data_IF_594452389444
#
_entry.id   IF_594452389444
#
_cell.length_a   1.000
_cell.length_b   1.000
_cell.length_c   1.000
_cell.angle_alpha   90.00
_cell.angle_beta   90.00
_cell.angle_gamma   90.00
#
_symmetry.space_group_name_H-M   'P 1'
#
loop_
_entity.id
_entity.type
_entity.pdbx_description
1 polymer ?
#
# COMPACT_ATOMS: atom_id res chain seq x y z
N UNK A 1 -30.57 -17.92 -5.30
CA UNK A 1 -30.17 -18.54 -6.55
C UNK A 1 -28.92 -18.54 -7.13
N UNK A 2 -28.33 -19.60 -7.40
CA UNK A 2 -27.03 -19.56 -8.04
C UNK A 2 -26.89 -18.58 -8.86
N UNK A 3 -25.39 -17.67 -8.33
CA UNK A 3 -25.03 -16.76 -9.18
C UNK A 3 -24.25 -17.48 -10.37
N UNK A 4 -24.95 -16.12 -11.35
CA UNK A 4 -24.46 -16.66 -12.92
C UNK A 4 -23.29 -16.33 -13.22
N UNK A 5 -22.28 -16.66 -13.96
CA UNK A 5 -20.83 -16.48 -14.12
C UNK A 5 -19.86 -15.68 -13.04
N UNK A 6 -19.89 -16.31 -11.59
CA UNK A 6 -19.20 -15.53 -10.75
C UNK A 6 -17.98 -15.26 -11.01
N UNK A 7 -17.28 -13.82 -10.92
CA UNK A 7 -15.95 -13.74 -10.66
C UNK A 7 -15.84 -13.15 -9.37
N UNK A 8 -14.81 -13.93 -8.92
CA UNK A 8 -14.34 -13.71 -7.55
C UNK A 8 -13.50 -12.39 -7.67
N UNK A 9 -13.84 -11.80 -6.36
CA UNK A 9 -12.53 -10.27 -6.24
C UNK A 9 -12.17 -10.22 -4.98
N UNK A 10 -10.79 -10.64 -4.93
CA UNK A 10 -10.56 -10.85 -3.44
C UNK A 10 -9.95 -9.17 -3.04
N UNK A 11 -10.42 -9.54 -1.73
CA UNK A 11 -10.78 -8.18 -0.79
C UNK A 11 -9.58 -7.71 -0.12
N UNK A 12 -9.08 -6.39 -0.47
CA UNK A 12 -7.86 -5.71 0.09
C UNK A 12 -8.23 -4.90 1.27
N UNK A 13 -8.41 -5.04 2.63
CA UNK A 13 -8.84 -3.90 3.55
C UNK A 13 -7.72 -2.39 3.50
N UNK A 14 -8.58 -1.58 4.27
CA UNK A 14 -7.80 -0.44 4.12
C UNK A 14 -7.00 -0.54 5.75
N UNK A 15 -6.13 0.34 5.93
CA UNK A 15 -5.98 0.25 7.67
C UNK A 15 -6.45 0.40 8.51
N UNK A 16 -7.36 0.83 8.00
CA UNK A 16 -8.46 1.46 9.30
C UNK A 16 -9.98 0.24 9.15
N UNK A 17 -9.86 -0.65 9.74
CA UNK A 17 -10.49 -1.97 9.80
C UNK A 17 -12.15 -2.48 9.19
N UNK A 18 -12.39 -1.37 8.62
CA UNK A 18 -13.90 -1.25 8.05
C UNK A 18 -14.44 -1.10 6.57
N UNK A 19 -13.16 -0.53 6.10
CA UNK A 19 -13.28 -0.04 4.42
C UNK A 19 -12.76 -0.91 3.59
N UNK A 20 -12.97 -1.20 2.80
CA UNK A 20 -12.60 -1.38 1.33
C UNK A 20 -11.37 -0.50 0.67
N UNK A 21 -10.37 -1.19 0.59
CA UNK A 21 -9.47 -0.53 -0.17
C UNK A 21 -10.17 0.22 -1.35
N UNK A 22 -9.38 1.44 -2.09
CA UNK A 22 -10.20 2.17 -3.19
C UNK A 22 -9.62 0.87 -4.60
N UNK A 23 -8.75 0.64 -4.60
CA UNK A 23 -8.35 -1.06 -5.04
C UNK A 23 -9.28 -1.88 -5.14
N UNK A 24 -10.03 -2.56 -4.40
CA UNK A 24 -10.71 -3.44 -4.45
C UNK A 24 -12.09 -2.96 -4.99
N UNK A 25 -12.70 -1.74 -4.64
CA UNK A 25 -13.43 -0.93 -5.61
C UNK A 25 -13.49 -0.86 -7.28
N UNK A 26 -12.50 -0.37 -7.33
CA UNK A 26 -11.89 -0.78 -8.84
C UNK A 26 -12.27 -2.11 -9.44
N UNK A 27 -11.85 -3.08 -8.42
CA UNK A 27 -11.74 -4.12 -9.12
C UNK A 27 -13.21 -5.10 -8.98
N UNK A 28 -14.26 -4.57 -8.28
CA UNK A 28 -15.66 -4.63 -8.53
C UNK A 28 -16.02 -4.44 -9.63
N UNK A 29 -15.81 -2.54 -10.29
CA UNK A 29 -16.48 -2.43 -11.25
C UNK A 29 -15.65 -3.38 -12.42
N UNK A 30 -14.59 -3.59 -12.62
CA UNK A 30 -14.02 -4.46 -14.21
C UNK A 30 -15.01 -5.71 -13.75
N UNK A 31 -15.01 -6.65 -12.55
CA UNK A 31 -15.28 -7.70 -12.44
C UNK A 31 -16.76 -7.30 -12.88
N UNK A 32 -17.92 -6.49 -13.08
CA UNK A 32 -19.11 -6.33 -13.04
C UNK A 32 -18.87 -6.03 -15.18
N UNK A 33 -17.49 -6.02 -15.27
CA UNK A 33 -17.58 -6.10 -17.03
C UNK A 33 -17.69 -7.75 -17.46
N UNK A 34 -17.34 -8.65 -16.18
CA UNK A 34 -17.03 -9.95 -16.89
C UNK A 34 -18.12 -10.42 -16.51
N UNK A 35 -18.72 -10.62 -15.54
CA UNK A 35 -19.49 -11.28 -14.63
C UNK A 35 -20.12 -10.48 -13.25
N UNK A 36 -20.67 -11.68 -12.72
CA UNK A 36 -21.13 -11.38 -11.19
C UNK A 36 -20.12 -11.18 -10.32
N UNK A 37 -19.91 -10.07 -9.72
CA UNK A 37 -18.71 -9.73 -8.88
C UNK A 37 -19.12 -10.29 -7.80
N UNK A 38 -18.06 -11.30 -7.25
CA UNK A 38 -18.39 -12.18 -5.64
C UNK A 38 -17.02 -11.06 -4.59
N UNK A 39 -17.14 -10.84 -3.74
CA UNK A 39 -16.38 -10.07 -3.00
C UNK A 39 -15.54 -11.34 -1.73
N UNK A 40 -14.62 -11.61 -2.11
CA UNK A 40 -13.63 -12.54 -1.08
C UNK A 40 -13.29 -11.82 -0.13
N UNK A 41 -13.16 -12.19 1.26
CA UNK A 41 -12.07 -12.04 2.09
C UNK A 41 -11.88 -12.89 3.19
N UNK A 42 -10.91 -13.08 3.12
CA UNK A 42 -9.61 -14.06 3.63
C UNK A 42 -8.84 -13.69 4.85
N UNK A 43 -8.69 -14.58 5.36
CA UNK A 43 -7.19 -13.89 6.65
C UNK A 43 -5.99 -14.12 5.42
N UNK A 44 -5.61 -12.78 5.44
CA UNK A 44 -4.10 -12.56 4.74
C UNK A 44 -3.05 -14.17 5.06
N UNK A 45 -3.25 -14.78 6.29
CA UNK A 45 -1.81 -16.02 5.79
C UNK A 45 -2.57 -17.28 5.09
N UNK A 46 -3.79 -17.23 4.87
CA UNK A 46 -4.15 -18.51 4.84
C UNK A 46 -4.97 -17.78 3.03
N UNK A 47 -5.05 -16.69 2.54
CA UNK A 47 -6.24 -16.29 1.50
C UNK A 47 -5.58 -16.82 0.31
N UNK A 48 -4.64 -17.61 -0.13
CA UNK A 48 -4.76 -18.60 -1.20
C UNK A 48 -5.21 -19.99 -1.18
N UNK A 49 -4.95 -20.67 0.12
CA UNK A 49 -6.11 -21.27 0.41
C UNK A 49 -7.13 -21.51 0.39
N UNK A 50 -8.09 -20.65 1.04
CA UNK A 50 -9.60 -20.33 0.99
C UNK A 50 -10.08 -19.65 -0.15
N UNK A 51 -9.34 -19.20 -1.44
CA UNK A 51 -9.49 -18.70 -2.58
C UNK A 51 -9.85 -19.87 -3.38
N UNK A 52 -8.73 -21.23 -3.06
CA UNK A 52 -8.53 -22.07 -3.69
C UNK A 52 -10.15 -22.85 -3.55
N UNK A 53 -10.08 -23.05 -2.31
CA UNK A 53 -11.56 -23.58 -1.70
C UNK A 53 -12.67 -23.54 -2.50
N UNK A 54 -13.21 -22.40 -2.11
CA UNK A 54 -14.12 -21.10 -3.25
C UNK A 54 -14.23 -21.15 -4.78
N UNK A 55 -12.96 -21.24 -5.20
CA UNK A 55 -12.89 -21.48 -6.56
C UNK A 55 -13.46 -22.80 -7.05
N UNK A 56 -13.20 -23.64 -6.39
CA UNK A 56 -13.00 -25.22 -6.98
C UNK A 56 -14.96 -25.62 -6.42
N UNK A 57 -15.58 -24.65 -5.14
CA UNK A 57 -16.78 -24.98 -5.11
C UNK A 57 -17.84 -24.01 -6.21
N UNK A 58 -17.48 -22.84 -6.58
CA UNK A 58 -18.38 -21.99 -7.04
C UNK A 58 -17.72 -21.77 -8.57
N UNK A 59 -16.87 -22.75 -9.36
CA UNK A 59 -16.40 -22.24 -10.67
C UNK A 59 -16.09 -20.99 -11.22
N UNK A 60 -15.60 -20.11 -10.67
CA UNK A 60 -15.56 -18.70 -11.35
C UNK A 60 -14.48 -18.75 -12.16
N UNK A 61 -15.52 -17.82 -13.27
CA UNK A 61 -15.31 -17.25 -14.85
C UNK A 61 -13.86 -16.81 -14.74
N UNK A 62 -13.58 -15.61 -13.46
CA UNK A 62 -12.26 -15.28 -13.46
C UNK A 62 -12.41 -15.05 -11.88
N UNK A 63 -10.88 -14.76 -11.28
CA UNK A 63 -10.33 -14.07 -9.71
C UNK A 63 -9.87 -13.00 -10.24
N UNK A 64 -9.85 -11.82 -9.25
CA UNK A 64 -9.47 -10.94 -9.52
C UNK A 64 -8.73 -10.48 -8.44
N UNK A 65 -7.55 -9.67 -8.82
CA UNK A 65 -6.53 -9.77 -7.31
C UNK A 65 -5.70 -8.62 -7.98
N UNK A 66 -5.62 -7.41 -6.81
CA UNK A 66 -4.88 -6.48 -6.60
C UNK A 66 -3.54 -6.75 -7.02
N UNK A 67 -2.77 -6.26 -7.96
CA UNK A 67 -1.27 -6.44 -7.85
C UNK A 67 -0.90 -5.86 -6.52
N UNK A 68 0.20 -6.30 -5.86
CA UNK A 68 0.94 -5.82 -4.39
C UNK A 68 1.89 -7.08 -4.35
N UNK A 69 2.82 -6.90 -3.09
CA UNK A 69 3.76 -7.86 -2.78
C UNK A 69 3.65 -9.23 -2.05
N UNK A 70 2.27 -8.51 -1.51
CA UNK A 70 1.22 -9.80 -1.03
C UNK A 70 0.63 -10.90 -1.77
N UNK A 71 -0.22 -10.07 -2.85
CA UNK A 71 -1.20 -10.67 -3.79
C UNK A 71 -0.62 -11.32 -4.93
N UNK A 72 0.42 -10.83 -5.60
CA UNK A 72 1.08 -11.38 -6.36
C UNK A 72 1.72 -12.59 -6.22
N UNK A 73 2.49 -13.12 -4.92
CA UNK A 73 2.25 -14.20 -4.06
C UNK A 73 1.00 -15.21 -3.68
N UNK A 74 -0.06 -14.64 -3.94
CA UNK A 74 -1.46 -15.43 -3.28
C UNK A 74 -1.66 -15.91 -5.07
N UNK A 75 -1.63 -14.99 -5.51
CA UNK A 75 -2.00 -15.00 -7.43
C UNK A 75 -1.06 -16.25 -7.83
N UNK A 76 -0.45 -16.30 -7.81
CA UNK A 76 0.73 -17.43 -8.61
C UNK A 76 0.04 -18.44 -7.62
N UNK A 77 -0.11 -18.60 -6.40
CA UNK A 77 0.10 -20.11 -5.84
C UNK A 77 -1.66 -20.32 -5.78
N UNK A 78 -2.35 -19.55 -6.32
CA UNK A 78 -3.90 -19.93 -6.50
C UNK A 78 -4.07 -20.50 -8.17
N UNK A 79 -3.29 -19.68 -8.84
CA UNK A 79 -3.18 -20.04 -10.45
C UNK A 79 -2.40 -21.62 -10.60
N UNK A 80 -1.50 -21.75 -9.97
CA UNK A 80 -0.52 -23.00 -9.67
C UNK A 80 -1.53 -24.19 -9.62
N UNK A 81 -2.24 -24.05 -8.07
CA UNK A 81 -3.27 -24.77 -7.88
C UNK A 81 -4.43 -25.12 -8.71
N UNK A 82 -4.99 -24.14 -8.82
CA UNK A 82 -6.01 -24.29 -9.91
C UNK A 82 -5.65 -24.48 -11.33
N UNK A 83 -4.32 -25.33 -11.70
CA UNK A 83 -3.73 -25.04 -12.71
C UNK A 83 -4.92 -24.41 -14.05
N UNK A 84 -4.74 -23.04 -13.77
CA UNK A 84 -5.63 -21.76 -14.48
C UNK A 84 -4.11 -21.02 -14.99
N UNK A 85 -4.59 -20.26 -15.92
CA UNK A 85 -4.08 -18.56 -16.34
C UNK A 85 -3.82 -17.98 -15.32
N UNK A 86 -2.39 -17.34 -15.61
CA UNK A 86 -2.32 -16.05 -14.82
C UNK A 86 -1.95 -15.25 -15.73
N UNK A 87 -2.82 -14.15 -15.51
CA UNK A 87 -2.26 -12.36 -16.44
C UNK A 87 -2.23 -11.08 -15.56
N UNK A 88 -0.98 -10.70 -15.69
CA UNK A 88 -0.51 -10.07 -15.06
C UNK A 88 -0.49 -8.85 -15.05
N UNK A 89 -0.57 -7.49 -14.62
CA UNK A 89 -0.13 -6.10 -14.86
C UNK A 89 -1.38 -5.95 -16.17
N UNK A 90 -2.47 -6.34 -15.19
CA UNK A 90 -3.95 -6.22 -16.37
C UNK A 90 -4.55 -4.28 -16.03
N UNK A 91 -4.76 -3.94 -16.84
CA UNK A 91 -5.07 -2.44 -16.12
C UNK A 91 -6.75 -2.07 -16.56
N UNK A 92 -7.22 -3.09 -17.75
CA UNK A 92 -8.46 -3.30 -17.67
C UNK A 92 -8.82 -4.33 -18.25
N UNK A 93 -10.21 -4.67 -18.16
CA UNK A 93 -10.94 -6.28 -18.41
C UNK A 93 -12.32 -5.86 -19.17
N UNK A 94 -12.72 -6.59 -20.15
CA UNK A 94 -14.33 -6.90 -21.25
C UNK A 94 -13.92 -8.43 -21.09
N UNK A 95 -15.70 -8.98 -21.42
CA UNK A 95 -16.01 -9.98 -21.70
C UNK A 95 -16.38 -9.70 -23.70
N UNK A 96 -15.71 -10.25 -24.74
CA UNK A 96 -16.34 -10.38 -25.34
C UNK A 96 -17.54 -11.58 -25.78
N UNK A 97 -18.90 -11.50 -25.46
CA UNK A 97 -19.85 -12.27 -25.98
C UNK A 97 -19.73 -12.81 -27.18
N UNK A 98 -19.65 -12.37 -27.86
CA UNK A 98 -19.31 -13.07 -28.99
C UNK A 98 -18.33 -14.78 -29.24
N UNK A 99 -17.41 -14.13 -28.43
CA UNK A 99 -16.22 -15.11 -28.65
C UNK A 99 -16.09 -15.88 -27.21
N UNK A 100 -17.18 -15.60 -26.44
CA UNK A 100 -17.11 -16.33 -24.79
C UNK A 100 -16.26 -15.97 -24.14
N UNK A 101 -15.24 -15.11 -24.15
CA UNK A 101 -13.79 -15.14 -23.48
C UNK A 101 -13.88 -13.84 -23.08
N UNK A 102 -12.91 -13.42 -22.18
CA UNK A 102 -12.17 -12.74 -21.30
C UNK A 102 -11.06 -11.62 -22.09
N UNK A 103 -11.12 -10.35 -22.60
CA UNK A 103 -10.01 -9.56 -22.94
C UNK A 103 -9.26 -8.96 -21.67
N UNK A 104 -8.26 -9.46 -21.65
CA UNK A 104 -7.34 -8.52 -20.37
C UNK A 104 -6.69 -7.19 -21.28
N UNK A 105 -6.49 -5.97 -20.51
CA UNK A 105 -5.49 -4.96 -21.19
C UNK A 105 -4.36 -4.56 -20.63
N UNK A 106 -3.62 -4.74 -21.07
CA UNK A 106 -2.30 -4.52 -20.49
C UNK A 106 -1.85 -3.13 -21.21
N UNK A 107 -0.57 -1.96 -20.95
CA UNK A 107 -0.11 -0.86 -20.95
C UNK A 107 0.11 -0.95 -22.97
N UNK A 108 0.55 -1.92 -23.67
CA UNK A 108 0.33 -2.11 -24.85
C UNK A 108 0.46 -3.30 -25.13
N UNK A 109 -0.77 -4.27 -24.69
CA UNK A 109 -1.12 -5.46 -25.24
C UNK A 109 -2.21 -6.08 -24.90
N UNK A 110 -3.10 -6.90 -25.36
CA UNK A 110 -4.24 -7.19 -24.85
C UNK A 110 -3.66 -8.95 -24.91
N UNK A 111 -4.20 -9.65 -23.84
CA UNK A 111 -4.45 -10.68 -23.70
C UNK A 111 -5.89 -11.34 -23.99
N UNK A 112 -5.96 -12.46 -25.38
CA UNK A 112 -7.67 -13.06 -25.39
C UNK A 112 -7.14 -14.26 -24.00
N UNK A 113 -8.53 -14.77 -22.87
CA UNK A 113 -8.41 -15.59 -22.67
C UNK A 113 -9.47 -16.30 -22.59
N UNK A 114 -9.21 -17.80 -23.07
CA UNK A 114 -10.39 -18.75 -23.31
C UNK A 114 -10.36 -19.89 -22.08
N UNK A 115 -10.14 -19.47 -20.60
CA UNK A 115 -9.93 -20.70 -20.12
C UNK A 115 -11.43 -20.11 -19.31
N UNK A 116 -11.62 -21.25 -18.52
CA UNK A 116 -12.77 -21.35 -17.50
C UNK A 116 -12.68 -20.54 -16.34
N UNK A 117 -11.33 -20.74 -15.77
CA UNK A 117 -11.04 -19.58 -14.58
C UNK A 117 -9.99 -19.55 -15.15
N UNK A 118 -9.69 -17.73 -14.86
CA UNK A 118 -8.68 -17.17 -15.02
C UNK A 118 -8.31 -16.48 -13.70
N UNK A 119 -6.63 -16.95 -13.17
CA UNK A 119 -6.23 -15.69 -12.42
C UNK A 119 -5.84 -14.31 -13.03
N UNK A 120 -6.48 -13.06 -12.63
CA UNK A 120 -6.25 -11.64 -13.44
C UNK A 120 -5.85 -10.55 -12.16
N UNK A 121 -4.78 -10.69 -12.20
CA UNK A 121 -3.86 -9.39 -11.57
C UNK A 121 -3.81 -8.36 -11.95
N UNK A 122 -4.69 -6.81 -11.15
CA UNK A 122 -4.91 -5.94 -11.91
C UNK A 122 -3.73 -5.12 -11.35
N UNK A 123 -3.22 -4.39 -11.96
CA UNK A 123 -2.68 -2.86 -11.44
C UNK A 123 -3.82 -2.17 -11.66
N UNK A 124 -3.95 -1.68 -10.74
CA UNK A 124 -5.23 -0.68 -10.05
C UNK A 124 -4.60 0.82 -10.48
N UNK A 125 -5.68 1.18 -11.09
CA UNK A 125 -4.98 3.11 -11.41
C UNK A 125 -5.65 3.46 -10.08
N UNK A 126 -7.01 3.49 -9.76
CA UNK A 126 -7.13 3.94 -7.86
C UNK A 126 -6.14 4.11 -7.42
N UNK A 127 -5.86 4.96 -7.06
CA UNK A 127 -5.12 4.97 -5.57
C UNK A 127 -5.45 5.48 -4.88
N UNK A 128 -6.25 4.09 -3.72
CA UNK A 128 -6.09 3.72 -2.46
C UNK A 128 -4.94 4.71 -1.61
N UNK A 129 -4.81 5.71 -0.43
CA UNK A 129 -4.37 6.29 0.09
C UNK A 129 -2.94 5.30 -0.18
N UNK A 130 -2.61 5.47 -1.35
CA UNK A 130 -0.70 5.28 -1.77
C UNK A 130 -0.17 4.23 -1.67
N UNK A 131 0.16 3.48 -2.37
CA UNK A 131 1.19 2.58 -2.81
C UNK A 131 2.19 2.58 -1.64
N UNK A 132 2.75 1.17 -1.41
CA UNK A 132 2.86 0.94 0.05
C UNK A 132 4.62 1.02 -1.61
N UNK A 133 5.18 2.22 -0.59
CA UNK A 133 6.73 2.64 -1.35
C UNK A 133 7.51 2.07 -0.76
N UNK A 134 8.14 1.15 -1.89
CA UNK A 134 9.01 0.69 -1.40
C UNK A 134 10.82 1.53 -0.40
N UNK A 135 10.68 0.89 1.08
CA UNK A 135 11.48 1.88 1.97
C UNK A 135 12.71 2.00 1.46
N UNK A 136 13.22 1.47 0.14
CA UNK A 136 14.59 1.89 -0.29
C UNK A 136 14.51 2.57 -1.50
N UNK A 137 13.47 2.66 -2.05
CA UNK A 137 13.38 4.07 -3.37
C UNK A 137 12.53 5.65 -2.63
N UNK A 138 12.11 5.38 -1.12
CA UNK A 138 11.15 6.27 -0.74
C UNK A 138 12.05 8.03 -0.52
N UNK A 139 12.07 8.82 -1.06
CA UNK A 139 12.66 10.08 -0.69
C UNK A 139 12.15 10.90 1.04
N UNK A 140 11.01 10.28 1.33
CA UNK A 140 10.90 10.81 2.99
C UNK A 140 10.62 8.91 3.46
N UNK A 141 11.34 9.33 4.50
CA UNK A 141 10.92 7.89 5.58
C UNK A 141 10.26 8.37 7.19
N UNK A 142 9.35 8.21 7.58
CA UNK A 142 9.38 8.71 8.82
C UNK A 142 9.37 6.83 9.72
N UNK A 143 10.26 6.93 10.59
CA UNK A 143 10.53 5.67 11.04
C UNK A 143 10.46 5.67 12.58
N UNK A 144 9.49 4.52 12.99
CA UNK A 144 9.72 4.19 14.31
C UNK A 144 10.04 3.22 15.25
N UNK A 145 10.86 3.26 16.44
CA UNK A 145 11.67 2.34 17.13
C UNK A 145 10.35 1.94 18.25
N UNK A 146 11.26 1.37 19.56
CA UNK A 146 10.64 0.95 20.66
C UNK A 146 10.23 2.00 21.51
N UNK A 147 10.13 3.38 21.48
CA UNK A 147 9.39 4.08 21.80
C UNK A 147 8.02 4.90 21.91
N UNK A 148 7.92 4.24 20.36
CA UNK A 148 6.64 4.41 20.22
C UNK A 148 5.66 3.66 20.94
N UNK A 149 5.57 2.52 21.47
CA UNK A 149 4.76 1.72 22.40
C UNK A 149 4.05 0.88 22.31
N UNK A 150 3.42 0.70 20.93
CA UNK A 150 2.72 -0.06 20.27
C UNK A 150 2.73 -0.43 18.72
N UNK A 151 1.56 -1.33 17.89
CA UNK A 151 1.02 -0.97 16.55
C UNK A 151 0.38 0.09 16.30
N UNK A 152 -0.47 -0.04 16.72
CA UNK A 152 -1.28 1.80 17.04
C UNK A 152 -0.54 3.20 17.12
N UNK A 153 -0.05 3.10 17.84
CA UNK A 153 1.53 4.16 17.77
C UNK A 153 2.13 4.35 16.27
N UNK A 154 2.04 3.14 15.63
CA UNK A 154 2.89 3.29 13.88
C UNK A 154 1.77 3.84 13.12
N UNK A 155 0.54 3.88 13.43
CA UNK A 155 -0.69 4.77 13.02
C UNK A 155 -0.22 5.86 12.81
N UNK A 156 0.39 6.50 13.94
CA UNK A 156 0.15 8.18 13.79
C UNK A 156 1.48 8.30 13.13
N UNK A 157 2.62 7.43 12.51
CA UNK A 157 3.70 7.52 12.09
C UNK A 157 3.26 7.52 10.25
N UNK A 158 1.99 6.71 10.27
CA UNK A 158 1.88 6.58 8.74
C UNK A 158 0.96 7.77 8.67
N UNK A 159 0.43 8.41 9.36
CA UNK A 159 -0.34 9.97 8.75
C UNK A 159 0.68 10.39 8.99
N UNK A 160 1.63 10.93 9.35
CA UNK A 160 2.58 11.82 9.16
C UNK A 160 3.58 11.45 8.25
N UNK A 161 3.65 10.36 7.84
CA UNK A 161 4.64 9.93 6.43
C UNK A 161 3.62 9.97 5.22
N UNK A 162 2.19 9.99 5.35
CA UNK A 162 1.63 10.49 4.35
C UNK A 162 1.23 11.70 3.98
N UNK A 163 0.75 12.68 5.45
CA UNK A 163 1.57 14.09 4.96
C UNK A 163 2.77 14.55 4.32
N UNK A 164 3.91 13.99 4.32
CA UNK A 164 4.92 14.04 4.15
C UNK A 164 4.81 13.72 2.72
N UNK A 165 4.49 12.92 1.62
CA UNK A 165 4.23 12.28 1.12
C UNK A 165 5.63 10.70 0.90
N UNK A 166 5.95 10.45 2.23
CA UNK A 166 6.99 9.35 2.66
C UNK A 166 6.02 7.82 2.89
N UNK A 167 6.97 7.06 3.25
CA UNK A 167 6.53 5.99 3.89
C UNK A 167 7.32 5.47 5.31
N UNK A 168 6.69 4.95 6.06
CA UNK A 168 6.70 4.26 7.39
C UNK A 168 8.06 3.34 7.23
N UNK A 169 8.87 3.58 8.16
CA UNK A 169 9.84 2.72 8.53
C UNK A 169 10.02 1.75 10.03
N UNK A 170 10.67 1.00 10.34
CA UNK A 170 10.84 0.23 11.34
C UNK A 170 12.65 0.25 12.09
N UNK A 171 12.30 -0.01 13.40
CA UNK A 171 13.50 -0.61 13.76
C UNK A 171 13.34 -2.51 13.90
N UNK A 172 14.42 -2.45 13.72
CA UNK A 172 14.33 -4.29 13.75
C UNK A 172 13.74 -4.22 15.17
N UNK A 173 13.52 -3.83 16.61
CA UNK A 173 13.12 -4.47 17.67
C UNK A 173 11.21 -4.09 17.15
N UNK A 174 10.95 -3.32 17.03
CA UNK A 174 9.78 -2.77 16.88
C UNK A 174 8.71 -4.26 15.63
N UNK A 175 9.55 -4.53 14.81
CA UNK A 175 9.24 -5.38 13.77
C UNK A 175 9.25 -6.83 14.55
N UNK A 176 10.28 -7.03 15.84
CA UNK A 176 10.28 -8.31 16.14
C UNK A 176 9.14 -8.58 17.03
N UNK A 177 8.69 -7.14 17.88
CA UNK A 177 7.41 -7.11 18.28
C UNK A 177 6.01 -7.18 18.07
N UNK A 178 6.36 -7.13 16.43
CA UNK A 178 5.05 -7.30 15.86
C UNK A 178 4.16 -6.16 15.33
N UNK A 179 4.89 -4.88 15.56
CA UNK A 179 4.31 -3.65 15.50
C UNK A 179 4.44 -3.11 13.82
N UNK A 180 5.30 -3.25 13.06
CA UNK A 180 5.57 -3.18 11.45
C UNK A 180 5.99 -4.65 11.29
N UNK A 181 6.11 -4.72 9.98
CA UNK A 181 5.99 -5.70 9.03
C UNK A 181 7.54 -5.88 8.94
N UNK A 182 7.89 -7.09 8.49
CA UNK A 182 9.72 -7.25 7.96
C UNK A 182 10.17 -6.12 7.32
N UNK A 183 9.07 -6.29 5.91
CA UNK A 183 9.75 -5.44 4.92
C UNK A 183 10.02 -3.87 5.38
N UNK A 184 9.18 -3.56 6.53
CA UNK A 184 9.50 -2.06 6.67
C UNK A 184 10.74 -2.12 7.73
N UNK A 185 11.60 -2.99 7.87
CA UNK A 185 12.50 -2.81 9.26
C UNK A 185 13.92 -2.55 8.53
N UNK A 186 14.98 -1.73 8.96
CA UNK A 186 15.72 -0.67 8.45
C UNK A 186 16.40 -1.32 10.14
N UNK A 187 17.61 -2.22 9.64
CA UNK A 187 18.79 -3.24 10.09
C UNK A 187 19.95 -3.36 9.10
N UNK A 188 21.00 -3.49 9.74
CA UNK A 188 22.12 -4.15 8.97
C UNK A 188 22.47 -5.28 9.61
N UNK A 189 23.08 -6.82 8.79
CA UNK A 189 22.55 -6.84 7.26
C UNK A 189 21.43 -6.79 6.86
N UNK A 190 20.66 -5.96 6.54
CA UNK A 190 19.03 -5.67 5.73
C UNK A 190 18.58 -4.65 5.14
N UNK A 191 17.98 -4.08 5.18
CA UNK A 191 17.23 -3.18 4.86
C UNK A 191 18.17 -1.63 4.77
N UNK A 192 18.80 -1.35 3.48
CA UNK A 192 19.53 0.14 4.15
C UNK A 192 19.35 1.19 2.81
N UNK A 193 19.27 2.67 3.76
CA UNK A 193 17.91 3.32 3.42
C UNK A 193 18.81 4.56 2.80
N UNK A 194 18.57 5.48 1.66
CA UNK A 194 18.75 6.62 2.28
C UNK A 194 17.87 7.92 1.38
N UNK A 195 17.39 7.97 2.11
CA UNK A 195 15.98 9.34 1.46
C UNK A 195 16.27 10.65 1.81
N UNK A 196 15.81 11.48 1.16
CA UNK A 196 16.31 12.97 1.42
C UNK A 196 15.36 13.25 3.14
N UNK A 197 14.45 12.73 3.48
CA UNK A 197 14.45 12.85 5.03
C UNK A 197 13.99 12.08 5.49
N UNK A 198 14.94 11.57 6.55
CA UNK A 198 14.27 10.47 7.64
C UNK A 198 13.98 11.10 9.07
N UNK A 199 12.59 10.60 9.25
CA UNK A 199 12.45 11.46 10.39
C UNK A 199 12.42 10.36 11.75
N UNK A 200 13.20 9.74 12.42
CA UNK A 200 13.03 9.16 13.36
C UNK A 200 12.27 9.41 14.78
N UNK A 201 11.36 9.01 15.26
CA UNK A 201 10.85 8.90 16.06
C UNK A 201 10.80 7.51 17.34
N UNK A 202 11.06 8.01 18.52
CA UNK A 202 11.21 6.87 19.49
C UNK A 202 12.07 5.81 19.00
N UNK A 203 13.30 6.32 18.77
CA UNK A 203 14.40 5.02 17.86
C UNK A 203 15.47 5.64 18.57
N UNK A 204 16.59 4.18 19.44
CA UNK A 204 17.47 4.57 20.13
C UNK A 204 18.61 4.53 19.54
N UNK A 205 19.05 4.74 18.13
CA UNK A 205 19.73 5.11 17.67
C UNK A 205 20.98 3.93 17.34
N UNK A 206 20.69 2.47 17.72
CA UNK A 206 21.39 1.45 17.72
C UNK A 206 23.16 1.71 16.52
N UNK A 207 23.80 1.19 17.03
CA UNK A 207 24.97 1.41 15.79
C UNK A 207 24.84 0.51 14.63
N UNK A 208 23.81 -0.20 14.31
CA UNK A 208 23.50 -1.08 13.11
C UNK A 208 22.23 -0.06 12.36
N UNK A 209 21.52 0.01 13.35
CA UNK A 209 20.19 1.33 12.57
C UNK A 209 20.59 2.41 12.16
N UNK A 210 21.47 3.23 12.82
CA UNK A 210 22.41 4.46 12.01
C UNK A 210 23.22 4.24 10.91
N UNK A 211 24.01 2.83 11.24
CA UNK A 211 24.39 2.57 9.70
C UNK A 211 23.78 2.68 8.26
N UNK A 212 22.64 1.95 8.89
CA UNK A 212 21.61 1.67 7.46
C UNK A 212 20.68 2.81 7.16
N UNK A 213 20.91 4.21 8.15
CA UNK A 213 20.75 5.33 7.17
C UNK A 213 21.26 6.01 7.01
N UNK A 214 22.99 5.90 6.89
CA UNK A 214 23.82 7.26 7.09
C UNK A 214 24.18 7.30 6.00
N UNK A 215 23.13 7.24 4.85
CA UNK A 215 23.18 8.13 3.70
C UNK A 215 21.68 8.83 3.40
N UNK A 216 21.11 8.80 4.18
CA UNK A 216 20.27 9.86 4.88
C UNK A 216 20.80 11.15 4.09
N UNK A 217 19.80 12.22 3.47
CA UNK A 217 20.37 13.20 3.38
C UNK A 217 19.48 14.66 4.50
N UNK A 218 18.88 14.30 5.29
CA UNK A 218 18.32 14.85 6.47
C UNK A 218 17.65 14.20 7.23
N UNK A 219 18.25 13.87 8.57
CA UNK A 219 18.15 13.26 9.44
C UNK A 219 17.39 14.19 10.92
N UNK A 220 15.80 13.94 10.87
CA UNK A 220 15.50 14.60 12.11
C UNK A 220 15.03 13.87 13.21
N UNK A 221 15.59 13.73 14.47
CA UNK A 221 14.81 12.74 15.76
C UNK A 221 13.89 13.57 16.50
N UNK A 222 13.42 12.86 16.73
CA UNK A 222 12.48 13.20 18.10
C UNK A 222 12.42 11.91 18.94
N UNK A 223 12.75 12.53 20.41
CA UNK A 223 12.88 11.57 21.26
C UNK A 223 12.53 11.97 22.47
N UNK A 224 12.29 11.50 23.79
CA UNK A 224 12.33 11.34 25.01
C UNK A 224 13.67 11.49 25.57
N UNK A 225 14.36 10.77 25.55
CA UNK A 225 15.85 10.28 26.36
C UNK A 225 16.61 11.81 25.54
N UNK A 226 16.76 12.74 26.07
CA UNK A 226 18.05 13.89 25.90
C UNK A 226 19.63 12.62 25.53
N UNK A 227 19.52 11.60 26.05
CA UNK A 227 20.86 10.88 25.79
C UNK A 227 20.98 9.65 24.75
N UNK A 228 19.47 9.74 24.07
CA UNK A 228 19.30 8.63 22.54
C UNK A 228 20.56 8.61 21.43
N UNK A 229 21.31 8.10 21.50
CA UNK A 229 22.57 8.12 19.97
C UNK A 229 21.67 8.48 19.23
N UNK A 230 20.61 8.30 18.47
CA UNK A 230 19.59 8.74 17.14
C UNK A 230 19.77 10.25 17.41
N UNK A 231 19.73 10.95 18.61
CA UNK A 231 20.07 12.37 18.52
C UNK A 231 21.45 13.32 18.30
N UNK A 232 22.18 11.97 18.37
CA UNK A 232 23.94 12.30 17.84
C UNK A 232 24.14 12.56 16.31
N UNK A 233 23.14 11.39 15.98
CA UNK A 233 23.38 11.48 13.89
C UNK A 233 22.09 12.55 13.62
N UNK A 234 21.53 13.20 14.21
CA UNK A 234 20.44 14.00 13.74
C UNK A 234 21.24 15.23 13.50
N UNK A 235 20.41 15.25 12.08
CA UNK A 235 20.58 17.10 11.66
C UNK A 235 20.17 18.11 12.36
N UNK A 236 18.74 17.63 12.79
CA UNK A 236 17.57 18.30 13.97
C UNK A 236 16.86 17.35 14.89
N UNK A 237 17.79 17.38 16.17
CA UNK A 237 17.34 16.84 17.32
C UNK A 237 16.09 17.24 18.30
N UNK A 238 14.94 16.83 18.20
CA UNK A 238 13.58 17.61 19.34
C UNK A 238 13.59 16.11 20.39
N UNK A 239 14.14 17.02 21.65
CA UNK A 239 14.17 16.42 23.16
C UNK A 239 11.98 16.26 23.32
N UNK A 240 11.38 15.34 23.81
CA UNK A 240 10.05 15.66 24.10
C UNK A 240 9.25 13.96 24.29
N UNK A 241 8.28 14.22 24.06
CA UNK A 241 6.92 13.17 24.27
C UNK A 241 6.56 13.43 22.72
N UNK A 242 6.99 12.14 21.51
CA UNK A 242 6.37 11.82 20.25
C UNK A 242 4.81 12.03 20.18
N UNK A 243 4.39 11.49 21.25
CA UNK A 243 2.59 11.29 20.95
C UNK A 243 2.22 12.56 21.32
N UNK A 244 2.88 13.91 21.47
CA UNK A 244 2.34 15.33 21.70
C UNK A 244 2.89 16.19 19.89
N UNK A 245 4.13 15.53 20.05
CA UNK A 245 5.28 16.42 18.87
C UNK A 245 4.32 15.90 17.03
N UNK A 246 4.28 14.73 16.68
CA UNK A 246 3.67 14.15 16.02
C UNK A 246 2.15 14.65 15.51
N UNK A 247 1.35 14.42 16.61
CA UNK A 247 0.04 15.47 16.09
C UNK A 247 0.10 16.72 16.09
N UNK A 248 1.07 17.36 16.38
CA UNK A 248 1.16 18.79 16.44
C UNK A 248 2.18 19.37 15.12
N UNK A 249 2.79 18.43 14.48
CA UNK A 249 3.45 18.39 13.26
C UNK A 249 2.13 18.54 12.45
N UNK A 250 1.72 17.17 12.48
CA UNK A 250 0.39 17.13 11.29
C UNK A 250 -0.24 18.11 11.33
N UNK A 251 -0.97 18.98 12.32
CA UNK A 251 -1.59 20.16 12.19
C UNK A 251 -0.84 21.15 11.93
N UNK A 252 0.24 21.57 11.86
CA UNK A 252 0.77 22.32 11.22
C UNK A 252 1.12 21.93 9.75
N UNK A 253 1.38 20.60 8.98
CA UNK A 253 1.77 20.66 7.66
C UNK A 253 -0.21 20.38 6.97
N UNK A 254 -0.93 20.04 7.34
CA UNK A 254 -2.41 20.75 7.31
C UNK A 254 -2.57 21.91 6.96
N UNK A 255 -2.56 22.68 7.64
CA UNK A 255 -2.17 24.37 7.74
C UNK A 255 -1.43 24.82 6.75
N UNK A 256 -0.45 24.13 6.48
CA UNK A 256 0.61 24.84 5.21
C UNK A 256 0.30 24.28 3.98
N UNK A 257 -0.66 23.52 3.82
CA UNK A 257 -1.20 22.66 2.42
C UNK A 257 -2.12 23.34 2.08
N UNK A 258 -3.07 23.79 3.02
CA UNK A 258 -3.99 24.82 3.08
C UNK A 258 -3.54 26.18 2.16
N UNK A 259 -2.43 26.45 2.37
CA UNK A 259 -2.07 27.92 2.01
C UNK A 259 -1.26 27.49 0.79
N UNK A 260 -0.61 26.78 0.53
CA UNK A 260 -0.02 26.07 -0.88
C UNK A 260 -0.63 25.88 -1.94
N UNK A 261 -2.45 25.60 -1.79
CA UNK A 261 -3.32 25.28 -3.37
C UNK A 261 -3.19 26.96 -4.15
N UNK A 262 -2.78 26.75 -5.30
CA UNK A 262 -3.34 27.74 -5.65
C UNK A 262 -4.77 27.86 -6.28
N UNK A 263 -5.27 29.10 -6.84
CA UNK A 263 -6.34 29.26 -6.66
C UNK A 263 -7.00 29.23 -8.36
N UNK A 264 -7.93 28.48 -8.27
CA UNK A 264 -8.19 27.63 -9.49
C UNK A 264 -8.76 28.91 -10.11
N UNK A 265 -8.21 29.14 -11.76
CA UNK A 265 -8.48 30.33 -12.27
C UNK A 265 -10.33 30.15 -12.79
N UNK A 266 -11.19 30.91 -12.11
CA UNK A 266 -12.34 30.42 -12.94
C UNK A 266 -12.67 31.16 -14.28
N UNK A 267 -12.70 30.68 -15.15
CA UNK A 267 -13.16 30.50 -16.57
C UNK A 267 -14.32 31.24 -16.52
N UNK A 268 -14.22 32.61 -16.69
CA UNK A 268 -15.44 33.67 -17.31
C UNK A 268 -15.32 33.12 -18.71
N UNK A 269 -16.60 33.20 -19.40
CA UNK A 269 -17.19 32.92 -20.60
C UNK A 269 -17.09 34.36 -21.20
N UNK A 270 -16.26 34.41 -22.35
CA UNK A 270 -16.42 35.67 -23.53
C UNK A 270 -17.65 35.63 -24.01
N UNK A 271 -18.16 36.77 -23.92
CA UNK A 271 -19.60 37.20 -24.92
C UNK A 271 -19.18 37.16 -26.23
N UNK A 272 -20.02 36.21 -26.93
CA UNK A 272 -19.93 36.36 -28.23
C UNK A 272 -20.42 37.44 -28.83
N UNK A 273 -19.45 38.34 -29.45
CA UNK A 273 -19.96 39.37 -30.39
C UNK A 273 -20.22 38.82 -32.11
N UNK A 274 -21.07 39.91 -32.35
CA UNK A 274 -22.03 39.68 -33.55
C UNK A 274 -21.13 39.88 -34.91
#
# INVERSE_FOLDING_TARGET
MPLVDPVLVLADEADDDVALAPATCELLTLARRVGTPVLVHCDHRRAAEELIEIAHDHLPRAILITSSASNDRISAQVAVRLESAIVTDVTDLFFDHDLDQIIAISDRSFTEIHTHTAVIVIRSRIHGPQREMLLTEADVVVAGGRGVGSAEGFSLLARVARALGGCVGATHTAGELGWAPRHACINLPGAQIRPRLYLAAGVSGSVRHCSAIRGARTVVAIDSDPNAPILREADLGIVGDLHRLLPALLDELAARAATSRPASTSTTPEPAEA
#
